data_IF_129395725345
#
_entry.id   IF_129395725345
#
_cell.length_a   1.000
_cell.length_b   1.000
_cell.length_c   1.000
_cell.angle_alpha   90.00
_cell.angle_beta   90.00
_cell.angle_gamma   90.00
#
_symmetry.space_group_name_H-M   'P 1'
#
loop_
_entity.id
_entity.type
_entity.pdbx_description
1 polymer ?
#
# COMPACT_ATOMS: atom_id res chain seq x y z
N UNK A 1 6.40 1.59 -4.78
CA UNK A 1 6.39 -0.02 -4.01
C UNK A 1 5.28 -0.82 -3.46
N UNK A 2 4.67 -1.49 -3.07
CA UNK A 2 4.41 -2.00 -1.96
C UNK A 2 5.61 -2.03 -0.46
N UNK A 3 4.93 -1.17 0.47
CA UNK A 3 5.99 -1.04 1.44
C UNK A 3 6.76 -2.18 1.93
N UNK A 4 6.55 -3.81 1.61
CA UNK A 4 7.20 -4.68 1.87
C UNK A 4 7.63 -5.44 0.42
N UNK A 5 8.33 -6.85 1.47
CA UNK A 5 8.96 -7.69 0.27
C UNK A 5 7.87 -8.28 -0.30
N UNK A 6 8.30 -8.78 -1.72
CA UNK A 6 7.04 -9.10 -3.02
C UNK A 6 8.09 -10.50 -3.32
N UNK A 7 7.73 -11.50 -3.78
CA UNK A 7 7.69 -12.50 -4.93
C UNK A 7 7.82 -11.77 -6.04
N UNK A 8 8.43 -12.16 -7.11
CA UNK A 8 8.74 -11.64 -8.57
C UNK A 8 7.12 -11.98 -9.16
N UNK A 9 6.38 -12.93 -8.89
CA UNK A 9 5.20 -13.03 -9.58
C UNK A 9 4.47 -11.74 -9.33
N UNK A 10 4.42 -11.76 -8.41
CA UNK A 10 3.43 -10.07 -7.85
C UNK A 10 4.04 -8.63 -7.95
N UNK A 11 5.40 -8.49 -8.67
CA UNK A 11 6.17 -6.79 -9.33
C UNK A 11 5.79 -6.76 -10.48
N UNK A 12 4.78 -6.17 -10.55
CA UNK A 12 4.44 -4.99 -11.92
C UNK A 12 6.18 -4.16 -12.31
N UNK A 13 7.06 -4.56 -12.92
CA UNK A 13 8.25 -3.35 -12.79
C UNK A 13 8.07 -2.02 -13.41
N UNK A 14 7.01 -2.57 -14.38
CA UNK A 14 6.90 -0.98 -14.67
C UNK A 14 5.87 -0.06 -14.30
N UNK A 15 4.75 -0.37 -13.59
CA UNK A 15 4.09 0.51 -12.23
C UNK A 15 5.20 0.51 -10.92
N UNK A 16 6.09 -0.42 -10.68
CA UNK A 16 6.52 -0.45 -9.52
C UNK A 16 8.02 1.12 -9.74
N UNK A 17 8.71 0.76 -11.25
CA UNK A 17 9.37 2.10 -11.30
C UNK A 17 8.94 3.33 -11.80
N UNK A 18 7.50 3.41 -12.04
CA UNK A 18 6.63 4.42 -12.25
C UNK A 18 6.87 5.31 -10.79
N UNK A 19 6.04 4.64 -10.15
CA UNK A 19 5.99 4.70 -8.12
C UNK A 19 7.19 5.22 -7.39
N UNK A 20 7.85 4.51 -8.08
CA UNK A 20 9.58 4.91 -7.21
C UNK A 20 10.26 6.12 -7.50
N UNK A 21 9.95 6.49 -8.41
CA UNK A 21 10.60 7.77 -9.38
C UNK A 21 9.54 9.31 -9.23
N UNK A 22 7.94 9.02 -8.01
CA UNK A 22 7.35 9.74 -8.21
C UNK A 22 7.39 10.47 -6.85
N UNK A 23 8.52 10.21 -5.82
CA UNK A 23 8.80 10.79 -4.47
C UNK A 23 8.80 11.95 -4.51
N UNK A 24 8.34 12.82 -3.98
CA UNK A 24 8.32 14.19 -3.27
C UNK A 24 9.90 14.51 -2.55
N UNK A 25 10.67 13.53 -2.27
CA UNK A 25 11.64 13.67 -1.49
C UNK A 25 12.98 14.36 -2.40
N UNK A 26 14.43 14.53 -2.06
CA UNK A 26 15.55 14.43 -2.62
C UNK A 26 15.78 13.69 -3.54
N UNK A 27 15.75 13.88 -4.77
CA UNK A 27 15.97 13.27 -6.26
C UNK A 27 14.80 12.56 -6.64
N UNK A 28 13.49 13.18 -6.16
CA UNK A 28 12.10 12.06 -6.26
C UNK A 28 12.38 11.04 -5.80
N UNK A 29 12.70 10.78 -4.35
CA UNK A 29 12.63 9.38 -3.83
C UNK A 29 11.78 9.44 -2.84
N UNK A 30 10.54 8.45 -2.41
CA UNK A 30 10.31 8.33 -1.24
C UNK A 30 11.01 8.74 -0.08
N UNK A 31 10.06 9.36 1.28
CA UNK A 31 10.95 9.28 2.56
C UNK A 31 10.03 8.46 3.65
N UNK A 32 10.66 8.00 4.69
CA UNK A 32 10.22 7.23 5.58
C UNK A 32 11.01 7.55 7.44
N UNK A 33 10.01 7.27 7.95
CA UNK A 33 10.34 7.77 9.70
C UNK A 33 9.92 6.85 10.45
N UNK A 34 10.99 6.51 11.51
CA UNK A 34 10.52 5.77 12.55
C UNK A 34 9.43 6.60 13.58
N UNK A 35 9.55 7.93 13.43
CA UNK A 35 8.69 8.47 14.61
C UNK A 35 8.31 10.05 13.77
N UNK A 36 6.91 10.52 13.97
CA UNK A 36 6.30 11.71 13.88
C UNK A 36 6.63 12.94 13.59
N UNK A 37 7.83 12.99 14.20
CA UNK A 37 9.09 14.19 14.69
C UNK A 37 10.00 14.08 13.26
N UNK A 38 10.15 12.76 12.64
CA UNK A 38 10.73 12.57 11.64
C UNK A 38 12.30 13.00 11.93
N UNK A 39 12.84 12.78 12.97
CA UNK A 39 14.22 12.65 13.73
C UNK A 39 14.71 11.38 12.77
N UNK A 40 14.28 10.41 12.48
CA UNK A 40 15.15 9.19 12.17
C UNK A 40 14.57 8.47 11.04
N UNK A 41 15.39 9.05 9.68
CA UNK A 41 14.97 8.66 8.03
C UNK A 41 15.01 6.79 8.53
N UNK A 42 14.46 6.58 8.15
CA UNK A 42 14.66 4.73 7.46
C UNK A 42 14.94 4.57 6.11
N UNK A 43 15.69 3.66 6.25
CA UNK A 43 16.03 2.78 4.27
C UNK A 43 15.13 2.31 3.86
N UNK A 44 14.95 1.84 2.78
CA UNK A 44 14.12 1.07 2.18
C UNK A 44 13.72 -0.60 2.90
N UNK A 45 14.72 -1.15 3.13
CA UNK A 45 15.28 -2.58 3.81
C UNK A 45 14.77 -2.54 5.12
N UNK A 46 15.01 -1.25 5.90
CA UNK A 46 14.09 -1.23 7.24
C UNK A 46 12.53 -0.94 7.25
N UNK A 47 12.18 -0.51 6.26
CA UNK A 47 10.65 0.01 5.59
C UNK A 47 9.98 -1.60 6.01
N UNK A 48 11.20 -2.15 4.57
CA UNK A 48 10.38 -3.69 4.03
C UNK A 48 10.17 -4.43 5.50
N UNK A 49 11.47 -4.62 5.85
CA UNK A 49 11.06 -5.63 7.27
C UNK A 49 10.24 -4.69 7.95
N UNK A 50 9.98 -3.78 8.87
CA UNK A 50 8.89 -3.26 9.47
C UNK A 50 7.50 -3.72 8.98
N UNK A 51 7.09 -3.06 7.35
CA UNK A 51 6.19 -3.58 6.95
C UNK A 51 5.95 -5.62 6.58
N UNK A 52 6.93 -6.11 7.03
CA UNK A 52 6.77 -7.94 6.91
C UNK A 52 6.48 -7.84 8.25
N UNK A 53 6.44 -6.92 9.52
CA UNK A 53 6.50 -7.27 10.55
C UNK A 53 5.03 -7.13 11.14
N UNK A 54 3.98 -7.75 11.60
CA UNK A 54 2.85 -7.66 12.48
C UNK A 54 3.02 -6.21 13.72
N UNK A 55 1.93 -5.59 13.15
CA UNK A 55 1.96 -4.47 14.36
C UNK A 55 3.03 -3.33 14.49
N UNK A 56 3.72 -3.42 13.86
CA UNK A 56 4.92 -2.18 13.00
C UNK A 56 4.06 -1.29 12.18
N UNK A 57 4.33 -0.21 12.04
CA UNK A 57 4.20 0.78 11.43
C UNK A 57 5.55 1.90 11.27
N UNK A 58 5.26 2.94 10.02
CA UNK A 58 6.58 4.14 9.90
C UNK A 58 5.51 5.16 9.20
N UNK A 59 6.49 6.04 9.34
CA UNK A 59 5.68 7.76 9.18
C UNK A 59 6.31 7.98 7.98
N UNK A 60 5.21 8.67 6.95
CA UNK A 60 5.68 8.91 5.50
C UNK A 60 5.02 10.37 5.36
N UNK A 61 4.77 10.96 4.04
CA UNK A 61 4.30 12.17 3.50
C UNK A 61 2.97 11.24 3.27
N UNK A 62 1.90 12.38 3.21
CA UNK A 62 0.45 12.47 2.44
C UNK A 62 0.94 11.59 1.53
N UNK A 63 1.63 12.44 0.41
CA UNK A 63 1.69 12.19 -1.34
C UNK A 63 2.06 10.64 -1.15
N UNK A 64 2.89 10.25 -0.61
CA UNK A 64 3.33 8.93 -0.83
C UNK A 64 2.01 7.97 -0.48
N UNK A 65 1.01 8.31 0.30
CA UNK A 65 0.35 7.39 1.32
C UNK A 65 -0.64 7.55 -0.13
N UNK A 66 -1.12 8.87 -0.58
CA UNK A 66 -2.08 9.23 -1.62
C UNK A 66 -1.43 7.86 -3.15
N UNK A 67 -0.05 8.01 -3.32
CA UNK A 67 0.25 7.50 -4.32
C UNK A 67 0.35 6.20 -3.71
N UNK A 68 0.78 5.38 -3.09
CA UNK A 68 0.58 4.12 -2.80
C UNK A 68 -0.99 3.27 -2.87
N UNK A 69 -1.96 4.54 -2.43
CA UNK A 69 -3.42 4.06 -2.53
C UNK A 69 -3.71 3.81 -4.21
N UNK A 70 -3.32 4.24 -4.86
CA UNK A 70 -3.76 4.95 -6.53
C UNK A 70 -2.89 3.58 -7.22
N UNK A 71 -1.66 3.05 -6.84
CA UNK A 71 -0.60 1.99 -7.39
C UNK A 71 -1.16 0.60 -6.86
N UNK A 72 -1.70 0.60 -5.84
CA UNK A 72 -2.55 -0.93 -5.57
C UNK A 72 -4.20 -0.89 -5.97
N UNK A 73 -4.58 0.16 -6.75
CA UNK A 73 -5.88 0.24 -7.54
C UNK A 73 -5.47 -0.12 -8.76
N UNK A 74 -4.48 0.37 -9.19
CA UNK A 74 -3.63 0.51 -10.56
C UNK A 74 -3.37 -1.04 -11.04
N UNK A 75 -2.86 -1.61 -9.80
CA UNK A 75 -2.26 -3.20 -9.68
C UNK A 75 -3.35 -4.29 -10.08
N UNK A 76 -3.91 -3.42 -9.77
CA UNK A 76 -5.60 -4.58 -9.59
C UNK A 76 -5.75 -4.95 -10.42
N UNK A 77 -6.28 -3.29 -11.48
CA UNK A 77 -6.55 -3.48 -12.79
C UNK A 77 -6.06 -4.00 -13.62
N UNK A 78 -4.58 -4.19 -13.68
CA UNK A 78 -3.43 -4.25 -14.35
C UNK A 78 -3.26 -5.82 -14.27
N UNK A 79 -3.73 -6.38 -13.20
CA UNK A 79 -3.62 -7.90 -13.12
C UNK A 79 -4.01 -8.69 -13.99
N UNK A 80 -5.32 -7.77 -14.26
CA UNK A 80 -6.14 -8.88 -15.17
C UNK A 80 -6.16 -9.12 -16.27
N UNK A 81 -4.66 -8.97 -17.07
CA UNK A 81 -4.32 -9.13 -18.23
C UNK A 81 -2.89 -8.92 -18.29
N UNK A 82 -2.00 -8.81 -17.49
CA UNK A 82 -0.66 -8.76 -17.40
C UNK A 82 0.05 -9.88 -16.80
N UNK A 83 -1.24 -11.06 -15.92
CA UNK A 83 -0.66 -11.95 -15.16
C UNK A 83 -0.06 -11.35 -14.45
N UNK A 84 0.55 -10.64 -13.72
CA UNK A 84 0.67 -10.16 -12.42
C UNK A 84 0.07 -10.65 -11.12
N UNK A 85 0.14 -10.99 -10.01
CA UNK A 85 -0.82 -11.10 -9.01
C UNK A 85 -0.95 -10.22 -7.87
N UNK A 86 -1.72 -9.94 -7.36
CA UNK A 86 -1.84 -8.84 -6.40
C UNK A 86 -1.83 -9.80 -4.96
N UNK A 87 -0.62 -9.12 -4.54
CA UNK A 87 -0.48 -10.01 -2.86
C UNK A 87 -1.87 -10.24 -1.72
N UNK A 88 -2.00 -10.97 -1.69
CA UNK A 88 -3.51 -11.50 -0.73
C UNK A 88 -3.71 -10.44 0.11
N UNK A 89 -2.55 -9.99 0.88
CA UNK A 89 -2.80 -9.17 1.81
C UNK A 89 -3.93 -7.82 1.56
N UNK A 90 -3.49 -7.07 -0.32
CA UNK A 90 -3.51 -6.36 -0.71
C UNK A 90 -4.93 -7.06 -1.22
N UNK A 91 -4.77 -7.85 -1.78
CA UNK A 91 -6.38 -8.28 -2.91
C UNK A 91 -7.51 -8.78 -2.01
N UNK A 92 -8.18 -7.78 -1.13
CA UNK A 92 -9.41 -7.72 -0.77
C UNK A 92 -9.84 -6.71 -0.42
N UNK A 93 -11.63 -6.79 -0.50
CA UNK A 93 -12.81 -5.05 -0.48
C UNK A 93 -12.13 -4.15 0.76
N UNK A 94 -11.81 -5.00 1.85
CA UNK A 94 -11.28 -3.90 2.94
C UNK A 94 -10.32 -3.03 2.95
N UNK A 95 -8.97 -3.82 1.93
CA UNK A 95 -7.98 -2.78 1.22
C UNK A 95 -8.69 -1.65 0.68
N UNK A 96 -9.19 -2.03 -0.64
CA UNK A 96 -10.04 -0.90 -1.72
C UNK A 96 -10.65 0.46 -0.91
N UNK A 97 -11.75 -0.17 0.21
CA UNK A 97 -12.13 0.60 0.92
C UNK A 97 -11.59 1.19 1.72
N UNK A 98 -10.47 0.99 2.29
CA UNK A 98 -9.51 1.57 2.60
C UNK A 98 -8.57 2.78 1.96
N UNK A 99 -8.28 2.63 0.85
CA UNK A 99 -7.58 3.55 -0.27
C UNK A 99 -8.61 4.08 -0.35
N UNK A 100 -9.91 4.00 -0.50
CA UNK A 100 -10.74 4.90 -0.89
C UNK A 100 -11.02 6.00 -0.42
N UNK A 101 -10.81 5.94 1.55
CA UNK A 101 -11.23 6.84 2.47
C UNK A 101 -10.06 7.81 2.15
N UNK A 102 -8.62 7.74 1.70
CA UNK A 102 -7.91 8.32 0.98
C UNK A 102 -8.77 9.26 0.42
N UNK A 103 -9.39 9.09 -0.91
CA UNK A 103 -10.19 10.67 -1.42
C UNK A 103 -11.33 10.81 -1.04
N UNK A 104 -11.36 10.71 0.01
CA UNK A 104 -13.10 11.67 1.03
C UNK A 104 -12.74 12.30 1.94
N UNK A 105 -11.14 12.23 2.35
CA UNK A 105 -11.08 13.79 3.46
C UNK A 105 -9.89 14.19 3.25
N UNK A 106 -9.55 15.51 3.55
CA UNK A 106 -8.01 15.92 3.12
C UNK A 106 -7.14 15.45 3.81
N UNK A 107 -5.85 14.76 3.74
CA UNK A 107 -4.74 13.97 3.90
C UNK A 107 -4.32 15.09 5.10
N UNK A 108 -4.02 14.89 6.46
CA UNK A 108 -2.90 15.75 6.59
C UNK A 108 -1.71 16.15 5.82
N UNK A 109 -0.67 16.81 6.82
CA UNK A 109 0.91 17.25 5.44
C UNK A 109 1.05 15.39 5.27
N UNK A 110 1.49 15.34 6.75
CA UNK A 110 1.58 13.37 6.91
C UNK A 110 0.85 12.21 7.21
N UNK A 111 0.96 11.06 6.96
CA UNK A 111 0.25 9.91 7.14
C UNK A 111 1.12 8.85 7.82
N UNK A 112 0.84 8.41 9.05
CA UNK A 112 1.64 7.40 9.35
C UNK A 112 0.73 6.08 8.42
N UNK A 113 1.29 5.00 7.80
CA UNK A 113 1.01 3.66 7.45
C UNK A 113 0.75 3.00 8.33
N UNK A 114 0.12 2.62 8.78
CA UNK A 114 0.22 1.23 9.70
C UNK A 114 -0.20 -0.52 8.24
N UNK A 115 0.49 -0.72 7.94
CA UNK A 115 0.49 -2.20 7.45
C UNK A 115 -0.33 -2.95 7.93
N UNK A 116 -1.26 -2.90 7.99
CA UNK A 116 -2.16 -4.02 9.14
C UNK A 116 -2.36 -5.35 7.90
N UNK A 117 -0.99 -6.01 7.59
CA UNK A 117 -1.09 -7.01 6.24
C UNK A 117 -1.22 -8.41 6.76
N UNK A 118 -1.12 -8.60 7.89
CA UNK A 118 -1.01 -9.86 8.99
C UNK A 118 -2.35 -10.37 9.26
N UNK A 119 -3.95 -9.25 9.50
CA UNK A 119 -4.98 -9.57 10.00
C UNK A 119 -5.55 -10.05 8.50
N UNK A 120 -5.76 -11.75 8.58
CA UNK A 120 -6.84 -12.62 7.63
C UNK A 120 -8.19 -12.02 7.97
N UNK A 121 -8.89 -11.11 7.07
CA UNK A 121 -10.58 -11.12 7.73
C UNK A 121 -10.94 -11.84 6.22
N UNK A 122 -12.06 -12.77 7.13
CA UNK A 122 -12.56 -13.50 5.97
C UNK A 122 -13.42 -11.85 4.76
N UNK A 123 -13.64 -12.60 3.31
CA UNK A 123 -14.26 -11.69 2.39
C UNK A 123 -15.44 -11.81 2.49
N UNK A 124 -15.98 -10.01 2.44
CA UNK A 124 -17.14 -9.62 2.58
C UNK A 124 -18.21 -9.94 1.85
N UNK A 125 -17.90 -9.98 0.62
CA UNK A 125 -18.37 -11.34 -0.55
C UNK A 125 -19.47 -12.27 -0.14
N UNK A 126 -18.66 -13.17 1.00
CA UNK A 126 -19.50 -14.45 1.29
C UNK A 126 -20.88 -14.18 1.93
N UNK A 127 -21.45 -13.09 2.20
CA UNK A 127 -22.59 -12.32 2.89
C UNK A 127 -23.59 -12.04 1.51
N UNK A 128 -23.40 -12.25 0.51
CA UNK A 128 -24.34 -11.87 -0.41
C UNK A 128 -25.31 -13.24 -0.59
N UNK A 129 -26.41 -13.58 0.25
CA UNK A 129 -27.57 -14.91 0.11
C UNK A 129 -28.07 -14.37 -1.31
N UNK A 130 -27.80 -14.82 -2.43
CA UNK A 130 -29.01 -14.99 -3.19
C UNK A 130 -30.13 -14.93 -3.19
N UNK A 131 -31.13 -14.11 -3.09
CA UNK A 131 -32.22 -14.41 -2.85
C UNK A 131 -32.49 -14.88 -3.76
N UNK A 132 -32.84 -16.19 -4.75
CA UNK A 132 -33.22 -15.95 -6.06
C UNK A 132 -35.22 -16.23 -5.64
N UNK A 133 -35.88 -15.38 -5.97
CA UNK A 133 -37.49 -15.30 -6.33
C UNK A 133 -37.87 -16.59 -7.82
#
# INVERSE_FOLDING_TARGET
MAAAWLPGRCIDEELSAEFDRAGDGPAGRWQFWSDENRTVELSLEEVGRLADTPDQFFYTTANWHFHHCLFLWRKQQRAKVTGVLVERRYDNERHVKHCGKVFSKPLPVYAYVELKSSAEEPHDFSKITIHSS
#
